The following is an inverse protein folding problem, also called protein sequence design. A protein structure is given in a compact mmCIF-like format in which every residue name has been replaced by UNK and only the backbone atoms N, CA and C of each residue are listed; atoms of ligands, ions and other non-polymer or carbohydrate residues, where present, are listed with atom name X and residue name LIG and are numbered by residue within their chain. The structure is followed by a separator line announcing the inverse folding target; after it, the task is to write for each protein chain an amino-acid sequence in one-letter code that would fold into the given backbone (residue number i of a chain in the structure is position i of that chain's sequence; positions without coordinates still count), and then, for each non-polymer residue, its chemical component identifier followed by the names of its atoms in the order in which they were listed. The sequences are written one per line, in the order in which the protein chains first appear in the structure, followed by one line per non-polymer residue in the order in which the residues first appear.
data_IF_008475057148
#
_entry.id   IF_008475057148
#
_cell.length_a   1.000
_cell.length_b   1.000
_cell.length_c   1.000
_cell.angle_alpha   90.00
_cell.angle_beta   90.00
_cell.angle_gamma   90.00
#
_symmetry.space_group_name_H-M   'P 1'
#
loop_
_entity.id
_entity.type
_entity.pdbx_description
1 polymer ?
#
# COMPACT_ATOMS: atom_id res chain seq x y z
N UNK A 1 -18.49 -6.27 4.54
CA UNK A 1 -19.05 -7.57 3.87
C UNK A 1 -18.44 -8.85 4.46
N UNK A 2 -16.86 -9.14 4.18
CA UNK A 2 -16.56 -10.42 3.95
C UNK A 2 -16.41 -11.07 5.77
N UNK A 3 -16.33 -9.95 6.68
CA UNK A 3 -16.40 -10.11 8.45
C UNK A 3 -17.92 -10.39 8.73
N UNK A 4 -18.88 -9.75 7.79
CA UNK A 4 -20.53 -9.72 8.31
C UNK A 4 -20.92 -11.24 7.74
N UNK A 5 -20.78 -11.66 6.65
CA UNK A 5 -20.59 -12.79 6.07
C UNK A 5 -20.24 -14.15 6.93
N UNK A 6 -19.45 -13.95 7.45
CA UNK A 6 -18.41 -14.97 8.45
C UNK A 6 -19.30 -14.97 9.66
N UNK A 7 -19.72 -13.64 9.85
CA UNK A 7 -20.15 -13.72 11.57
C UNK A 7 -21.72 -13.77 11.79
N UNK A 8 -22.24 -13.82 10.49
CA UNK A 8 -23.74 -13.85 10.67
C UNK A 8 -24.05 -15.93 10.59
N UNK A 9 -24.65 -16.26 11.25
CA UNK A 9 -24.61 -17.56 10.70
C UNK A 9 -25.74 -18.19 10.47
N UNK A 10 -26.78 -17.51 9.98
CA UNK A 10 -28.33 -17.14 8.73
C UNK A 10 -28.33 -15.88 7.97
N UNK A 11 -27.56 -15.84 6.60
CA UNK A 11 -27.96 -15.27 5.79
C UNK A 11 -28.82 -15.55 4.99
N UNK A 12 -29.73 -14.73 5.11
CA UNK A 12 -31.34 -14.69 4.23
C UNK A 12 -31.09 -14.18 2.94
N UNK A 13 -31.62 -14.40 1.36
CA UNK A 13 -31.46 -13.80 0.92
C UNK A 13 -32.67 -13.15 0.56
N UNK A 14 -32.77 -12.28 -0.40
CA UNK A 14 -33.74 -11.66 -0.81
C UNK A 14 -34.62 -12.58 -1.63
N UNK A 15 -35.93 -12.42 -2.09
CA UNK A 15 -37.19 -12.98 -2.60
C UNK A 15 -37.16 -12.12 -4.00
N UNK A 16 -36.86 -12.98 -5.32
CA UNK A 16 -36.67 -12.20 -6.69
C UNK A 16 -37.80 -12.98 -6.84
N UNK A 17 -39.08 -11.92 -7.45
CA UNK A 17 -39.05 -11.04 -8.03
C UNK A 17 -39.58 -10.28 -5.87
N UNK A 18 -39.06 -9.70 -5.70
CA UNK A 18 -39.24 -8.72 -4.59
C UNK A 18 -41.24 -8.03 -4.03
N UNK A 19 -41.50 -7.77 -5.68
CA UNK A 19 -42.88 -7.48 -5.48
C UNK A 19 -43.53 -8.54 -6.42
N UNK A 20 -44.76 -8.51 -5.96
CA UNK A 20 -46.07 -9.71 -6.47
C UNK A 20 -46.54 -8.48 -7.97
N UNK A 21 -47.01 -9.46 -8.88
CA UNK A 21 -47.18 -8.67 -10.39
C UNK A 21 -49.02 -8.14 -10.06
N UNK A 22 -49.79 -8.53 -8.96
CA UNK A 22 -51.19 -8.27 -8.96
C UNK A 22 -50.89 -7.00 -8.16
N UNK A 23 -50.13 -6.58 -7.42
CA UNK A 23 -50.22 -4.98 -6.80
C UNK A 23 -49.77 -4.25 -7.70
N UNK A 24 -49.93 -3.13 -7.21
CA UNK A 24 -50.00 -2.06 -7.65
C UNK A 24 -48.52 -1.42 -7.33
N UNK A 25 -47.54 -0.57 -8.03
CA UNK A 25 -46.61 0.24 -7.40
C UNK A 25 -46.72 0.95 -6.18
N UNK A 26 -46.10 1.08 -5.00
CA UNK A 26 -45.93 1.40 -4.05
C UNK A 26 -45.89 3.45 -3.81
N UNK A 27 -46.54 4.17 -3.62
CA UNK A 27 -46.59 4.76 -3.82
C UNK A 27 -45.37 5.90 -2.41
N UNK A 28 -44.79 6.92 -3.18
CA UNK A 28 -43.19 7.34 -2.08
C UNK A 28 -43.69 8.27 -1.19
N UNK A 29 -44.58 9.47 -1.54
CA UNK A 29 -45.25 10.20 0.35
C UNK A 29 -45.67 9.41 0.78
N UNK A 30 -46.86 7.94 0.46
CA UNK A 30 -47.22 7.74 1.83
C UNK A 30 -46.26 6.58 2.58
N UNK A 31 -45.87 6.01 1.82
CA UNK A 31 -44.53 4.57 2.31
C UNK A 31 -43.67 4.79 2.45
N UNK A 32 -42.43 5.77 2.03
CA UNK A 32 -41.25 5.57 2.10
C UNK A 32 -40.96 6.62 2.75
N UNK A 33 -41.53 8.04 2.51
CA UNK A 33 -41.22 9.45 2.46
C UNK A 33 -40.91 9.67 3.97
N UNK A 34 -41.74 9.51 5.35
CA UNK A 34 -41.33 9.37 6.85
C UNK A 34 -40.89 8.45 7.01
N UNK A 35 -40.05 7.07 6.35
CA UNK A 35 -39.60 6.08 6.99
C UNK A 35 -37.79 6.25 7.03
N UNK A 36 -37.41 6.62 8.11
CA UNK A 36 -35.80 6.71 8.47
C UNK A 36 -35.13 5.42 7.59
N UNK A 37 -33.78 6.08 6.61
CA UNK A 37 -33.13 5.00 6.54
C UNK A 37 -32.47 4.16 7.12
N UNK A 38 -32.44 2.84 7.20
CA UNK A 38 -31.50 1.85 7.72
C UNK A 38 -29.98 2.11 7.84
N UNK A 39 -29.24 1.77 8.88
CA UNK A 39 -28.05 2.27 8.67
C UNK A 39 -27.27 1.76 7.32
N UNK A 40 -26.76 2.41 7.06
CA UNK A 40 -25.37 2.26 5.61
C UNK A 40 -24.25 1.37 6.33
N UNK A 41 -24.23 0.41 5.25
CA UNK A 41 -22.49 -0.25 5.53
C UNK A 41 -21.07 0.88 5.81
N UNK A 42 -20.92 0.84 7.01
CA UNK A 42 -19.66 1.28 7.32
C UNK A 42 -18.60 0.97 7.92
N UNK A 43 -17.51 0.84 7.51
CA UNK A 43 -16.46 0.32 8.59
C UNK A 43 -16.14 1.81 9.68
N UNK A 44 -15.80 0.93 10.54
CA UNK A 44 -15.36 1.67 11.77
C UNK A 44 -13.78 1.76 11.47
N UNK A 45 -13.97 3.24 11.64
CA UNK A 45 -12.21 4.04 10.77
C UNK A 45 -11.58 3.98 12.52
N UNK A 46 -10.20 4.32 12.55
CA UNK A 46 -9.77 4.32 13.26
C UNK A 46 -9.69 6.07 13.91
N UNK A 47 -9.41 6.92 14.91
CA UNK A 47 -9.69 8.58 14.90
C UNK A 47 -8.07 8.92 15.11
N UNK A 48 -7.43 7.91 15.24
CA UNK A 48 -5.90 8.07 15.15
C UNK A 48 -5.34 7.84 14.04
N UNK A 49 -5.29 6.98 13.33
CA UNK A 49 -4.68 6.19 12.27
C UNK A 49 -5.45 6.61 11.04
N UNK A 50 -6.69 6.51 10.68
CA UNK A 50 -7.28 7.27 9.14
C UNK A 50 -7.99 8.87 9.79
N UNK A 51 -7.25 9.88 10.61
CA UNK A 51 -7.64 10.81 10.95
C UNK A 51 -7.89 11.36 9.71
N UNK A 52 -7.10 11.26 8.40
CA UNK A 52 -6.66 12.01 7.12
C UNK A 52 -8.10 11.71 6.54
N UNK A 53 -8.72 10.58 6.60
CA UNK A 53 -10.13 10.40 5.78
C UNK A 53 -11.33 10.24 6.46
N UNK A 54 -11.38 10.08 8.01
CA UNK A 54 -12.16 10.29 8.66
C UNK A 54 -13.31 10.83 8.45
N UNK A 55 -12.87 12.25 8.53
CA UNK A 55 -14.59 12.70 8.35
C UNK A 55 -15.12 13.25 6.92
N UNK A 56 -14.78 12.23 6.04
CA UNK A 56 -15.27 12.56 4.88
C UNK A 56 -15.31 11.40 3.62
N UNK A 57 -14.83 10.40 4.55
CA UNK A 57 -14.83 8.77 3.45
C UNK A 57 -16.44 8.48 3.10
N UNK A 58 -16.89 8.36 4.24
CA UNK A 58 -18.53 8.41 3.55
C UNK A 58 -19.57 9.17 2.99
N UNK A 59 -18.81 10.25 2.66
CA UNK A 59 -19.94 11.65 2.22
C UNK A 59 -20.08 10.95 0.47
N UNK A 60 -21.37 11.36 -0.02
CA UNK A 60 -21.34 10.81 -1.10
C UNK A 60 -20.71 11.75 -2.55
N UNK A 61 -20.07 13.05 -2.41
CA UNK A 61 -19.16 14.00 -2.72
C UNK A 61 -18.28 14.44 -2.16
N UNK A 62 -17.51 13.96 -1.45
CA UNK A 62 -16.53 14.02 -0.46
C UNK A 62 -15.46 15.28 -0.30
N UNK A 63 -15.10 16.11 0.45
CA UNK A 63 -14.20 16.90 -0.28
C UNK A 63 -14.44 18.42 -1.16
N UNK A 64 -15.77 18.03 -1.11
CA UNK A 64 -16.32 19.55 -2.45
C UNK A 64 -16.02 20.72 -1.89
N UNK A 65 -15.94 21.13 -0.44
CA UNK A 65 -15.55 21.86 0.66
C UNK A 65 -14.44 22.69 0.32
N UNK A 66 -13.48 21.87 0.32
CA UNK A 66 -11.73 22.00 0.75
C UNK A 66 -11.38 22.21 -0.95
N UNK A 67 -10.07 22.93 -0.38
CA UNK A 67 -9.12 23.24 -1.32
C UNK A 67 -8.93 21.76 -2.45
N UNK A 68 -9.21 21.02 -1.69
CA UNK A 68 -8.60 19.61 -2.82
C UNK A 68 -9.36 19.12 -4.06
N UNK A 69 -10.50 19.28 -4.09
CA UNK A 69 -11.13 19.59 -5.25
C UNK A 69 -11.49 20.88 -6.02
N UNK A 70 -12.14 20.68 -7.24
CA UNK A 70 -12.18 21.90 -7.89
C UNK A 70 -13.53 22.73 -7.98
N UNK A 71 -14.16 22.49 -6.71
CA UNK A 71 -15.24 22.65 -6.32
C UNK A 71 -16.35 21.46 -7.39
N UNK A 72 -17.74 22.21 -7.00
CA UNK A 72 -19.43 21.58 -7.42
C UNK A 72 -19.07 20.57 -8.68
N UNK A 73 -18.46 20.94 -9.43
CA UNK A 73 -18.23 20.64 -10.85
C UNK A 73 -17.12 19.01 -10.79
N UNK A 74 -16.63 18.53 -9.66
CA UNK A 74 -15.82 17.66 -8.77
C UNK A 74 -14.94 16.53 -9.96
N UNK A 75 -14.62 17.52 -10.89
CA UNK A 75 -13.75 17.43 -12.21
C UNK A 75 -12.14 16.92 -11.97
N UNK A 76 -11.52 17.68 -10.79
CA UNK A 76 -10.33 17.70 -10.53
C UNK A 76 -10.20 17.25 -9.49
N UNK A 77 -9.20 16.31 -8.82
CA UNK A 77 -8.56 16.04 -7.50
C UNK A 77 -7.29 16.51 -7.23
N UNK A 78 -6.48 17.13 -5.79
CA UNK A 78 -5.21 17.02 -5.43
C UNK A 78 -5.45 16.69 -4.39
N UNK A 79 -5.00 15.61 -4.05
CA UNK A 79 -4.73 14.53 -2.39
C UNK A 79 -2.88 15.09 -1.64
N UNK A 80 -3.44 14.81 -0.34
CA UNK A 80 -1.71 15.31 0.28
C UNK A 80 -1.58 13.67 0.07
N UNK A 81 -0.35 13.73 0.67
CA UNK A 81 0.57 12.19 1.16
C UNK A 81 0.15 11.69 1.94
N UNK A 82 -0.85 12.32 3.66
CA UNK A 82 -1.20 11.25 4.47
C UNK A 82 -2.71 10.52 3.89
N UNK A 83 -3.45 11.38 3.21
CA UNK A 83 -5.00 11.11 2.79
C UNK A 83 -4.27 10.07 1.55
N UNK A 84 -3.67 10.38 0.70
CA UNK A 84 -3.41 8.69 -0.20
C UNK A 84 -2.99 7.64 0.50
N UNK A 85 -2.11 8.07 1.31
CA UNK A 85 -1.53 6.44 1.97
C UNK A 85 -2.54 5.79 2.89
N UNK A 86 -3.85 6.43 3.85
CA UNK A 86 -4.76 5.96 4.45
C UNK A 86 -6.24 5.59 3.05
N UNK A 87 -5.82 6.16 2.27
CA UNK A 87 -6.45 5.52 1.16
C UNK A 87 -5.99 4.06 0.55
N UNK A 88 -5.19 3.99 0.21
CA UNK A 88 -3.92 2.87 0.14
C UNK A 88 -4.39 1.80 0.35
N UNK A 89 -3.73 1.49 1.86
CA UNK A 89 -3.89 1.04 2.93
C UNK A 89 -4.79 0.50 2.99
N UNK A 90 -6.36 1.60 3.05
CA UNK A 90 -7.68 0.76 2.99
C UNK A 90 -8.31 0.11 1.81
N UNK A 91 -7.56 0.38 1.02
CA UNK A 91 -8.14 -0.05 -0.66
C UNK A 91 -7.04 -1.51 -1.26
N UNK A 92 -5.84 -1.88 0.07
CA UNK A 92 -5.20 -2.91 -0.13
C UNK A 92 -5.95 -4.11 0.38
N UNK A 93 -5.22 -5.24 -0.18
CA UNK A 93 -6.25 -6.38 0.04
C UNK A 93 -6.03 -6.50 1.48
N UNK A 94 -6.97 -6.49 2.16
CA UNK A 94 -6.60 -7.26 4.42
C UNK A 94 -6.77 -9.33 3.44
N UNK A 95 -5.53 -9.47 3.34
CA UNK A 95 -5.70 -10.69 3.44
C UNK A 95 -5.73 -11.24 4.95
N UNK A 96 -7.13 -11.89 5.03
CA UNK A 96 -7.26 -12.68 6.31
C UNK A 96 -6.85 -14.00 5.56
N UNK A 97 -5.98 -14.75 6.31
CA UNK A 97 -5.63 -16.19 6.15
C UNK A 97 -6.73 -17.04 5.56
N UNK A 98 -6.59 -17.45 4.00
CA UNK A 98 -8.01 -17.94 3.98
C UNK A 98 -7.82 -19.25 4.84
N UNK A 99 -7.35 -19.57 5.13
CA UNK A 99 -7.68 -21.34 5.90
C UNK A 99 -8.12 -21.03 7.21
N UNK A 100 -8.62 -21.50 7.79
CA UNK A 100 -8.70 -21.79 9.13
C UNK A 100 -7.87 -22.86 9.79
N UNK A 101 -6.96 -22.67 10.57
CA UNK A 101 -6.67 -24.05 11.10
C UNK A 101 -6.39 -25.40 10.81
N UNK A 102 -6.05 -26.18 9.79
CA UNK A 102 -6.63 -27.48 9.51
C UNK A 102 -5.56 -27.74 10.21
N UNK A 103 -5.81 -28.80 11.38
CA UNK A 103 -5.04 -29.44 12.36
C UNK A 103 -3.93 -29.96 11.18
N UNK A 104 -2.68 -30.20 11.49
CA UNK A 104 -1.23 -30.24 10.80
C UNK A 104 -1.56 -31.90 11.03
N UNK A 105 -2.09 -32.43 11.85
CA UNK A 105 -2.36 -33.96 11.91
C UNK A 105 -3.23 -34.53 11.28
N UNK A 106 -3.81 -33.85 10.39
CA UNK A 106 -4.82 -34.03 9.86
C UNK A 106 -5.13 -35.26 8.17
N UNK A 107 -4.44 -34.39 7.63
CA UNK A 107 -3.76 -34.28 6.35
C UNK A 107 -2.58 -35.15 5.72
N UNK A 108 -1.94 -35.61 6.60
CA UNK A 108 -0.26 -36.14 6.36
C UNK A 108 -0.09 -37.16 5.61
N UNK A 109 -1.25 -38.18 5.67
CA UNK A 109 -1.01 -39.54 5.09
C UNK A 109 -1.93 -39.88 3.98
N UNK A 110 -1.39 -39.54 2.77
CA UNK A 110 -2.19 -39.94 1.71
C UNK A 110 -1.23 -40.67 0.68
N UNK A 111 -1.69 -41.62 -0.19
CA UNK A 111 -0.78 -42.39 -1.08
C UNK A 111 0.19 -41.51 -2.04
N UNK A 112 -0.37 -40.41 -2.76
CA UNK A 112 0.72 -39.32 -3.62
C UNK A 112 2.13 -38.72 -2.38
N UNK A 113 1.65 -38.54 -1.21
CA UNK A 113 2.86 -37.71 -0.39
C UNK A 113 3.76 -39.17 0.45
N UNK A 114 4.06 -40.23 0.07
CA UNK A 114 5.09 -41.04 0.53
C UNK A 114 6.06 -41.18 0.51
N UNK A 115 6.62 -40.90 1.35
CA UNK A 115 8.59 -40.45 1.70
C UNK A 115 8.94 -41.44 0.49
N UNK A 116 8.99 -42.53 0.95
CA UNK A 116 9.81 -43.96 -0.41
C UNK A 116 9.30 -43.38 -1.54
N UNK A 117 8.46 -43.27 -2.11
CA UNK A 117 7.80 -42.88 -3.96
C UNK A 117 8.49 -41.81 -4.02
N UNK A 118 8.90 -40.81 -3.37
CA UNK A 118 9.26 -39.29 -3.58
C UNK A 118 10.96 -39.37 -3.73
N UNK A 119 11.40 -38.86 -4.55
CA UNK A 119 12.73 -39.09 -5.02
C UNK A 119 12.87 -36.87 -4.86
N UNK A 120 13.43 -36.64 -3.95
CA UNK A 120 13.86 -35.05 -4.03
C UNK A 120 15.15 -34.93 -4.45
N UNK A 121 15.32 -34.67 -5.83
CA UNK A 121 16.45 -34.52 -5.84
C UNK A 121 17.24 -32.84 -5.85
N UNK A 122 16.26 -31.92 -5.85
CA UNK A 122 16.51 -30.38 -5.46
C UNK A 122 15.27 -30.39 -4.57
N UNK A 123 15.09 -29.37 -3.60
CA UNK A 123 13.51 -29.02 -3.24
C UNK A 123 13.00 -27.84 -4.38
N UNK A 124 11.68 -28.62 -4.25
CA UNK A 124 10.99 -28.21 -5.24
C UNK A 124 10.54 -26.30 -4.76
N UNK A 125 11.31 -25.69 -6.10
CA UNK A 125 10.43 -24.17 -6.32
C UNK A 125 10.31 -23.63 -7.49
N UNK A 126 9.69 -24.48 -8.43
CA UNK A 126 8.96 -24.31 -9.77
C UNK A 126 7.77 -24.46 -10.03
N UNK A 127 6.89 -22.95 -9.33
CA UNK A 127 5.94 -22.49 -10.66
C UNK A 127 6.22 -21.32 -11.14
N UNK A 128 6.41 -21.15 -12.25
CA UNK A 128 6.29 -20.13 -12.98
C UNK A 128 8.02 -19.45 -13.30
N UNK A 129 8.25 -19.79 -15.22
CA UNK A 129 9.38 -19.78 -15.71
C UNK A 129 9.88 -18.29 -15.67
N UNK A 130 11.52 -18.73 -15.95
CA UNK A 130 12.84 -17.51 -15.79
C UNK A 130 11.79 -16.19 -17.00
N UNK A 131 11.29 -15.18 -16.28
CA UNK A 131 11.51 -13.84 -16.93
C UNK A 131 12.81 -13.26 -16.01
N UNK A 132 13.98 -12.98 -16.44
CA UNK A 132 14.69 -12.35 -15.94
C UNK A 132 14.41 -10.48 -16.44
N UNK A 133 13.18 -10.36 -15.72
CA UNK A 133 12.97 -8.79 -15.78
C UNK A 133 14.05 -8.45 -14.88
N UNK A 134 14.59 -7.11 -15.22
CA UNK A 134 15.10 -6.08 -13.96
C UNK A 134 13.82 -6.22 -13.09
N UNK A 135 14.43 -6.81 -11.93
CA UNK A 135 13.06 -6.76 -10.88
C UNK A 135 13.50 -5.41 -9.86
N UNK A 136 12.98 -4.66 -9.98
CA UNK A 136 12.85 -3.78 -9.18
C UNK A 136 12.41 -4.22 -7.86
N UNK A 137 14.00 -4.10 -7.30
CA UNK A 137 14.02 -4.49 -5.32
C UNK A 137 13.38 -3.63 -4.46
N UNK A 138 11.90 -3.49 -4.75
CA UNK A 138 11.47 -2.52 -3.32
C UNK A 138 10.78 -3.45 -2.36
N UNK A 139 11.92 -2.96 -1.37
CA UNK A 139 11.83 -3.73 0.45
C UNK A 139 10.29 -2.95 0.94
N UNK A 140 9.17 -3.39 1.16
CA UNK A 140 8.18 -2.97 2.03
C UNK A 140 8.45 -2.80 3.15
N UNK A 141 8.25 -1.27 3.52
CA UNK A 141 8.67 -1.46 5.54
C UNK A 141 7.38 -1.79 5.93
N UNK A 142 7.43 -3.06 7.00
CA UNK A 142 6.60 -3.50 7.34
C UNK A 142 5.81 -3.07 8.71
N UNK A 143 6.77 -2.69 9.42
CA UNK A 143 7.11 -1.80 10.78
C UNK A 143 7.61 -0.49 10.54
N UNK A 144 6.18 0.34 11.12
CA UNK A 144 6.25 1.98 11.59
C UNK A 144 7.19 2.35 12.47
N UNK A 145 8.11 1.57 13.44
CA UNK A 145 8.95 2.14 14.51
C UNK A 145 10.13 1.62 13.84
N UNK A 146 10.77 1.24 12.62
CA UNK A 146 12.07 1.24 11.73
C UNK A 146 12.00 2.86 11.50
N UNK A 147 13.41 3.15 11.37
CA UNK A 147 13.78 4.70 10.76
C UNK A 147 13.07 4.27 8.97
N UNK A 148 12.95 5.58 8.44
CA UNK A 148 12.65 5.28 6.71
C UNK A 148 13.77 4.69 5.80
N UNK A 149 14.60 4.96 6.56
CA UNK A 149 16.11 4.19 5.77
C UNK A 149 16.63 3.22 6.51
N UNK A 150 16.54 1.86 6.49
CA UNK A 150 17.47 0.99 7.29
C UNK A 150 18.14 0.45 6.44
N UNK A 151 18.96 -0.41 6.95
CA UNK A 151 19.35 -1.57 6.13
C UNK A 151 18.67 -2.73 6.49
N UNK A 152 18.26 -3.42 5.35
CA UNK A 152 17.08 -4.17 5.68
C UNK A 152 17.70 -5.66 5.96
N UNK A 153 17.29 -6.60 6.64
CA UNK A 153 18.01 -8.05 6.89
C UNK A 153 17.69 -9.10 5.46
N UNK A 154 16.79 -8.48 4.50
CA UNK A 154 16.08 -8.82 3.48
C UNK A 154 17.95 -8.91 2.51
N UNK A 155 18.14 -7.49 2.14
CA UNK A 155 19.33 -6.91 1.42
C UNK A 155 20.85 -7.85 1.75
N UNK A 156 21.42 -8.21 1.35
CA UNK A 156 22.51 -9.25 1.70
C UNK A 156 23.44 -7.95 2.03
N UNK A 157 24.66 -8.18 2.84
CA UNK A 157 24.92 -7.57 3.62
C UNK A 157 26.58 -6.53 2.43
N UNK A 158 26.86 -6.12 2.51
CA UNK A 158 28.00 -5.42 1.77
C UNK A 158 29.21 -5.86 2.21
N UNK A 159 30.30 -6.78 1.21
CA UNK A 159 31.32 -7.52 1.99
C UNK A 159 32.31 -6.69 1.17
N UNK A 160 32.99 -5.58 1.34
CA UNK A 160 34.46 -4.73 1.32
C UNK A 160 35.57 -5.91 1.46
N UNK A 161 35.48 -6.30 -0.04
CA UNK A 161 36.88 -7.61 -0.14
C UNK A 161 37.86 -6.80 -0.97
N UNK A 162 38.24 -5.55 -1.36
CA UNK A 162 38.80 -4.57 -2.18
C UNK A 162 39.95 -3.94 -1.04
N UNK A 163 40.74 -4.11 -1.01
CA UNK A 163 42.22 -3.11 -0.02
C UNK A 163 42.94 -2.50 -1.41
N UNK A 164 42.81 -2.74 -2.85
CA UNK A 164 43.28 -1.74 -3.10
C UNK A 164 42.71 -0.60 -3.57
N UNK A 165 42.75 0.18 -3.06
CA UNK A 165 41.97 1.56 -3.74
C UNK A 165 42.03 1.70 -5.24
N UNK A 166 41.28 1.02 -6.47
CA UNK A 166 41.50 1.52 -7.45
C UNK A 166 41.75 2.83 -8.03
N UNK A 167 42.61 3.53 -8.08
CA UNK A 167 42.66 4.82 -8.11
C UNK A 167 42.54 5.10 -9.37
N UNK A 168 41.73 5.63 -9.80
CA UNK A 168 41.38 6.38 -11.03
C UNK A 168 42.30 7.34 -11.69
N UNK A 169 43.16 7.47 -12.20
CA UNK A 169 44.26 8.39 -12.50
C UNK A 169 43.82 9.83 -12.39
N UNK A 170 43.35 9.83 -12.23
CA UNK A 170 42.02 11.68 -12.14
C UNK A 170 42.33 11.69 -10.80
N UNK A 171 41.51 11.03 -10.00
CA UNK A 171 41.26 10.72 -7.92
C UNK A 171 42.60 11.01 -7.67
N UNK A 172 43.38 9.73 -7.97
CA UNK A 172 44.78 9.99 -7.49
C UNK A 172 45.87 11.10 -7.24
N UNK A 173 45.24 12.03 -8.69
CA UNK A 173 46.29 13.63 -8.48
C UNK A 173 45.28 14.67 -7.42
N UNK A 174 44.24 14.07 -6.77
CA UNK A 174 43.72 14.27 -6.23
C UNK A 174 43.55 13.90 -4.68
N UNK A 175 43.98 13.03 -4.42
CA UNK A 175 44.39 12.11 -3.48
C UNK A 175 46.01 12.18 -3.05
N UNK A 176 47.00 12.16 -3.70
CA UNK A 176 48.24 12.49 -3.38
C UNK A 176 48.70 13.64 -2.60
N UNK A 177 47.98 14.35 -2.83
CA UNK A 177 48.21 15.82 -1.91
C UNK A 177 47.23 15.96 -0.15
N UNK A 178 46.76 14.97 -0.25
CA UNK A 178 46.60 14.58 1.68
C UNK A 178 47.02 14.12 2.26
N UNK A 179 48.61 13.87 1.98
CA UNK A 179 49.61 13.63 2.96
C UNK A 179 50.48 14.86 3.25
N UNK A 180 50.46 15.70 2.19
CA UNK A 180 51.23 16.82 2.62
C UNK A 180 50.45 17.83 3.43
N UNK A 181 50.74 17.87 5.02
CA UNK A 181 49.88 18.47 5.93
C UNK A 181 50.84 20.24 5.43
N UNK A 182 51.44 20.53 4.53
CA UNK A 182 51.52 21.71 4.26
C UNK A 182 50.84 22.91 3.37
N UNK A 183 49.87 21.90 2.52
CA UNK A 183 48.98 22.78 1.78
C UNK A 183 47.52 22.41 2.55
N UNK A 184 47.07 22.94 3.93
CA UNK A 184 45.70 22.52 4.56
C UNK A 184 44.61 23.14 3.62
N UNK A 185 43.88 23.18 2.35
CA UNK A 185 42.87 23.61 2.37
C UNK A 185 41.41 23.72 2.87
N UNK A 186 40.86 24.97 3.82
CA UNK A 186 39.96 25.14 4.91
C UNK A 186 38.65 25.51 4.12
N UNK A 187 37.72 24.99 4.39
CA UNK A 187 36.56 25.62 4.07
C UNK A 187 36.00 26.72 4.60
N UNK A 188 35.74 28.02 4.23
CA UNK A 188 34.83 28.97 4.53
C UNK A 188 34.26 28.64 5.61
N UNK A 189 34.07 30.02 6.78
CA UNK A 189 33.44 28.83 8.73
C UNK A 189 31.72 28.80 7.86
N UNK A 190 31.00 29.97 6.82
CA UNK A 190 29.97 29.80 6.43
C UNK A 190 28.98 28.88 5.51
N UNK A 191 30.12 27.45 5.23
CA UNK A 191 30.22 26.68 4.38
C UNK A 191 29.61 25.13 5.26
N UNK A 192 28.56 25.26 5.13
CA UNK A 192 28.36 23.99 5.35
C UNK A 192 27.14 23.28 4.13
N UNK A 193 26.86 21.66 4.87
CA UNK A 193 26.21 20.94 3.88
C UNK A 193 24.75 21.60 3.35
N UNK A 194 24.28 21.64 2.48
CA UNK A 194 23.44 22.45 1.56
C UNK A 194 22.22 22.21 2.55
N UNK A 195 21.64 20.91 3.34
CA UNK A 195 20.57 20.26 3.87
C UNK A 195 20.80 20.08 5.52
N UNK A 196 21.71 21.10 6.12
CA UNK A 196 22.12 20.86 7.36
C UNK A 196 21.23 21.01 8.51
N UNK A 197 20.49 21.87 8.11
CA UNK A 197 19.08 22.13 8.79
C UNK A 197 17.53 21.30 8.67
N UNK A 198 18.08 20.47 7.93
CA UNK A 198 16.65 19.26 7.86
C UNK A 198 16.56 17.74 7.90
N UNK A 199 16.06 17.31 8.63
CA UNK A 199 16.18 15.83 8.95
C UNK A 199 16.20 15.00 8.57
N UNK A 200 16.62 13.39 8.08
CA UNK A 200 17.16 12.75 6.77
C UNK A 200 15.59 12.04 6.55
N UNK A 201 14.82 12.02 7.29
CA UNK A 201 13.65 11.54 7.24
C UNK A 201 12.48 11.98 8.15
N UNK A 202 11.36 12.17 7.47
CA UNK A 202 10.03 12.16 8.64
C UNK A 202 8.92 11.15 8.63
N UNK A 203 7.73 11.00 9.66
CA UNK A 203 6.72 10.67 9.54
C UNK A 203 6.14 10.16 8.36
N UNK A 204 6.39 10.79 7.09
CA UNK A 204 5.18 10.52 5.92
C UNK A 204 6.47 10.10 5.23
N UNK A 205 7.50 9.69 5.59
CA UNK A 205 8.66 9.64 4.37
C UNK A 205 8.72 8.01 3.99
N UNK A 206 8.64 7.13 4.64
CA UNK A 206 8.05 5.41 3.94
C UNK A 206 6.93 5.55 3.50
N UNK A 207 5.71 5.88 3.86
CA UNK A 207 4.59 5.90 3.33
C UNK A 207 4.74 6.53 1.92
N UNK A 208 5.36 7.86 1.92
CA UNK A 208 5.75 8.54 0.50
C UNK A 208 6.39 7.69 -0.35
N UNK A 209 7.44 7.15 0.01
CA UNK A 209 8.08 6.19 -0.88
C UNK A 209 7.42 4.68 -1.21
N UNK A 210 6.57 4.04 -0.38
CA UNK A 210 5.74 3.18 -0.71
C UNK A 210 4.80 3.44 -1.65
N UNK A 211 3.90 4.93 -1.67
CA UNK A 211 3.30 5.95 -2.78
C UNK A 211 4.00 5.22 -3.76
N UNK A 212 5.05 5.66 -4.13
CA UNK A 212 5.89 5.67 -5.60
C UNK A 212 5.42 4.40 -6.23
N UNK A 213 5.82 3.05 -5.56
CA UNK A 213 5.18 1.77 -5.70
C UNK A 213 4.11 1.45 -6.12
N UNK A 214 2.92 1.98 -5.68
CA UNK A 214 2.04 1.83 -5.38
C UNK A 214 1.54 1.68 -7.11
N UNK A 215 0.23 0.74 -7.66
CA UNK A 215 -0.30 1.25 -8.68
C UNK A 215 -1.50 2.01 -8.69
N UNK A 216 -2.04 2.62 -10.24
CA UNK A 216 -2.58 3.64 -10.60
C UNK A 216 -4.35 3.05 -10.25
N UNK A 217 -4.73 4.28 -9.03
CA UNK A 217 -4.56 5.50 -9.17
C UNK A 217 -3.50 6.34 -8.11
N UNK A 218 -3.09 5.27 -6.87
CA UNK A 218 -2.40 5.59 -5.62
C UNK A 218 -1.08 6.31 -5.78
N UNK A 219 -0.17 6.12 -6.92
CA UNK A 219 1.04 6.92 -7.51
C UNK A 219 0.92 8.28 -7.63
N UNK A 220 -0.29 9.07 -7.73
CA UNK A 220 -0.72 9.99 -8.54
C UNK A 220 -1.04 11.24 -7.05
N UNK A 221 -0.68 12.13 -6.85
CA UNK A 221 -1.16 13.14 -6.26
C UNK A 221 -2.50 14.17 -6.40
N UNK A 222 -2.53 14.01 -8.27
CA UNK A 222 -3.76 14.90 -8.59
C UNK A 222 -4.03 13.60 -9.90
N UNK A 223 -5.23 14.11 -10.27
CA UNK A 223 -5.84 13.59 -11.09
C UNK A 223 -7.42 13.99 -11.89
N UNK A 224 -8.18 13.69 -12.68
CA UNK A 224 -9.50 13.94 -13.06
C UNK A 224 -9.93 12.54 -12.36
N UNK A 225 -10.93 12.94 -11.78
CA UNK A 225 -12.31 12.34 -11.20
C UNK A 225 -13.11 11.17 -12.73
N UNK A 226 -13.32 10.32 -12.13
CA UNK A 226 -13.47 9.18 -13.00
C UNK A 226 -15.30 8.91 -12.91
N UNK A 227 -16.13 8.48 -13.73
CA UNK A 227 -17.62 8.11 -13.27
C UNK A 227 -17.21 6.48 -12.90
N UNK A 228 -18.01 6.62 -12.08
CA UNK A 228 -18.03 5.13 -11.11
C UNK A 228 -17.60 3.84 -11.96
N UNK A 229 -18.53 3.54 -13.39
CA UNK A 229 -18.85 2.22 -14.23
C UNK A 229 -17.50 2.80 -14.89
N UNK A 230 -16.62 3.64 -15.32
CA UNK A 230 -15.37 3.16 -15.75
C UNK A 230 -13.90 2.83 -14.71
N UNK A 231 -14.40 2.60 -13.41
CA UNK A 231 -13.75 1.49 -12.60
C UNK A 231 -13.54 0.61 -12.20
N UNK A 232 -12.69 -0.36 -13.04
CA UNK A 232 -12.88 -1.85 -12.78
C UNK A 232 -12.22 -2.54 -11.83
N UNK A 233 -13.21 -2.29 -11.07
CA UNK A 233 -12.39 -3.02 -9.27
C UNK A 233 -11.64 -4.49 -9.21
N UNK A 234 -12.32 -5.22 -10.46
CA UNK A 234 -12.06 -6.53 -10.52
C UNK A 234 -11.04 -6.58 -11.34
N UNK A 235 -10.40 -5.63 -12.55
CA UNK A 235 -9.68 -5.90 -13.58
C UNK A 235 -8.36 -5.46 -12.69
N UNK A 236 -6.96 -6.46 -12.50
CA UNK A 236 -5.93 -5.78 -12.26
C UNK A 236 -4.84 -6.34 -13.05
#
# INVERSE_FOLDING_TARGET
MRREKRDRRHFQRMRFPPFDDEKPPLDYADNIFDVEPLEAIQLQLDPDEDKATYEWFYDHKSLTDRKMVNGSTYCRWHLTLPNLSTLYRMGGPKFEPLVKEVNPNDEDWNEFNDINKIIIRQPIMYRISYCISIFIQFVSIQDPDLPAFYFDPLINPIAHRHTVKSVDAHIDVLTQDYDNEEEEFVLPEQFEPLLTGVSLYTDNTANGTALLWAPRPFNLRSGRTRRALDIPLVKS
#
